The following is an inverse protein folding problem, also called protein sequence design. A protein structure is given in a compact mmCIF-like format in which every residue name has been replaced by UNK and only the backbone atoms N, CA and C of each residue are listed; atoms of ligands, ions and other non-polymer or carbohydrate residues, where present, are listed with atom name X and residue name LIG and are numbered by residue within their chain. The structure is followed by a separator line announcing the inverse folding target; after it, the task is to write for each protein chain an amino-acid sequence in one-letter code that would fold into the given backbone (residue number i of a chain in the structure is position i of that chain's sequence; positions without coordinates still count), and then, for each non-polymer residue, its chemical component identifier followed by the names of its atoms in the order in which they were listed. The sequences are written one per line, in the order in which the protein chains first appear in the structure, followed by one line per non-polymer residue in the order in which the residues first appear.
data_IF_213790780450
#
_entry.id   IF_213790780450
#
_cell.length_a   1.000
_cell.length_b   1.000
_cell.length_c   1.000
_cell.angle_alpha   90.00
_cell.angle_beta   90.00
_cell.angle_gamma   90.00
#
_symmetry.space_group_name_H-M   'P 1'
#
loop_
_entity.id
_entity.type
_entity.pdbx_description
1 polymer ?
#
# COMPACT_ATOMS: atom_id res chain seq x y z
N UNK A 1 4.02 39.74 -6.92
CA UNK A 1 3.09 38.58 -7.53
C UNK A 1 3.10 37.18 -7.25
N UNK A 2 2.57 36.48 -6.89
CA UNK A 2 0.87 36.42 -5.85
C UNK A 2 0.92 35.69 -4.42
N UNK A 3 0.27 36.33 -3.95
CA UNK A 3 -0.25 35.90 -2.62
C UNK A 3 -1.21 34.88 -2.27
N UNK A 4 -0.65 34.06 -1.32
CA UNK A 4 -1.68 32.87 -0.82
C UNK A 4 -2.96 34.05 -0.20
N UNK A 5 -3.94 33.71 0.04
CA UNK A 5 -5.08 34.15 0.75
C UNK A 5 -5.57 33.21 1.40
N UNK A 6 -5.96 33.62 2.71
CA UNK A 6 -6.13 32.59 3.83
C UNK A 6 -7.69 31.99 3.97
N UNK A 7 -7.09 30.75 4.08
CA UNK A 7 -9.01 30.12 4.10
C UNK A 7 -9.61 30.45 5.21
N UNK A 8 -10.54 31.16 4.96
CA UNK A 8 -11.52 31.85 6.47
C UNK A 8 -12.60 30.43 6.16
N UNK A 9 -13.04 31.07 7.92
CA UNK A 9 -13.69 29.47 8.30
C UNK A 9 -15.33 30.27 8.14
N UNK A 10 -15.93 29.53 7.29
CA UNK A 10 -17.86 29.35 7.36
C UNK A 10 -18.39 28.63 7.20
N UNK A 11 -17.63 27.62 8.41
CA UNK A 11 -18.64 25.98 8.33
C UNK A 11 -18.99 26.08 9.30
N UNK A 12 -19.94 26.66 9.91
CA UNK A 12 -20.30 26.98 11.51
C UNK A 12 -22.32 27.47 10.97
N UNK A 13 -22.77 27.29 10.01
CA UNK A 13 -24.01 28.63 9.93
C UNK A 13 -25.20 27.53 9.34
N UNK A 14 -25.25 26.41 8.54
CA UNK A 14 -25.67 25.83 7.88
C UNK A 14 -25.94 24.34 8.62
N UNK A 15 -25.75 23.93 9.55
CA UNK A 15 -26.31 22.88 10.41
C UNK A 15 -27.55 23.35 11.12
N UNK A 16 -27.91 24.35 11.62
CA UNK A 16 -28.99 24.90 12.30
C UNK A 16 -30.02 24.98 11.07
N UNK A 17 -31.29 24.87 11.56
CA UNK A 17 -32.79 24.41 10.63
C UNK A 17 -32.58 25.14 9.30
N UNK A 18 -33.03 23.91 8.34
CA UNK A 18 -34.02 24.14 7.75
C UNK A 18 -33.50 22.59 6.54
N UNK A 19 -34.60 21.95 6.07
CA UNK A 19 -35.04 20.47 5.76
C UNK A 19 -35.22 19.58 7.19
N UNK A 20 -35.45 19.94 7.96
CA UNK A 20 -35.86 18.92 9.48
C UNK A 20 -37.76 19.12 9.34
N UNK A 21 -38.41 19.69 8.42
CA UNK A 21 -39.81 19.26 8.17
C UNK A 21 -40.32 19.77 7.55
N UNK A 22 -40.81 19.38 6.11
CA UNK A 22 -42.35 19.45 5.64
C UNK A 22 -42.44 18.55 4.85
N UNK A 23 -43.68 17.73 4.67
CA UNK A 23 -44.65 16.95 3.66
C UNK A 23 -43.95 15.15 4.08
N UNK A 24 -44.96 15.00 5.06
CA UNK A 24 -45.44 13.90 4.47
C UNK A 24 -46.21 13.52 3.30
N UNK A 25 -45.79 12.55 2.62
CA UNK A 25 -46.38 11.97 1.30
C UNK A 25 -45.68 10.78 1.36
N UNK A 26 -45.86 9.88 2.09
CA UNK A 26 -45.09 8.44 1.95
C UNK A 26 -45.65 7.68 0.74
N UNK A 27 -44.54 7.94 -0.57
CA UNK A 27 -44.59 6.43 -1.52
C UNK A 27 -43.39 6.89 -2.39
N UNK A 28 -42.60 5.77 -2.30
CA UNK A 28 -41.72 5.31 -3.61
C UNK A 28 -41.67 4.00 -3.64
N UNK A 29 -42.04 3.74 -4.83
CA UNK A 29 -41.77 2.32 -5.18
C UNK A 29 -40.37 2.07 -5.46
N UNK A 30 -40.23 1.32 -4.92
CA UNK A 30 -38.68 0.55 -5.27
C UNK A 30 -38.71 -0.26 -6.38
N UNK A 31 -38.12 0.59 -7.56
CA UNK A 31 -37.76 -0.01 -8.30
C UNK A 31 -36.21 -0.67 -8.35
N UNK A 32 -35.68 -1.78 -9.35
CA UNK A 32 -35.12 -3.02 -9.15
C UNK A 32 -33.39 -2.32 -9.02
N UNK A 33 -32.71 -2.31 -8.03
CA UNK A 33 -31.23 -1.65 -7.98
C UNK A 33 -30.11 -2.49 -8.90
N UNK A 34 -29.85 -1.26 -9.89
CA UNK A 34 -29.10 -2.15 -10.83
C UNK A 34 -27.32 -1.82 -10.53
N UNK A 35 -26.99 -2.99 -10.30
CA UNK A 35 -25.75 -3.74 -10.54
C UNK A 35 -24.56 -2.63 -10.20
N UNK A 36 -23.96 -3.12 -9.38
CA UNK A 36 -22.50 -2.51 -8.85
C UNK A 36 -21.37 -2.65 -10.58
N UNK A 37 -21.27 -1.57 -10.72
CA UNK A 37 -19.93 -1.12 -11.74
C UNK A 37 -18.70 -2.73 -11.59
N UNK A 38 -19.07 -3.34 -12.17
CA UNK A 38 -17.88 -4.32 -12.41
C UNK A 38 -17.27 -3.51 -13.33
N UNK A 39 -16.24 -2.34 -12.89
CA UNK A 39 -15.38 -1.91 -14.17
C UNK A 39 -14.10 -3.04 -13.99
N UNK A 40 -14.42 -3.58 -15.16
CA UNK A 40 -13.27 -4.89 -15.51
C UNK A 40 -11.68 -4.36 -15.44
N UNK A 41 -11.13 -4.59 -14.31
CA UNK A 41 -9.73 -4.20 -14.28
C UNK A 41 -9.38 -5.58 -15.30
N UNK A 42 -9.16 -4.97 -16.59
CA UNK A 42 -8.38 -6.10 -17.65
C UNK A 42 -6.97 -5.97 -16.81
N UNK A 43 -6.40 -7.42 -16.43
CA UNK A 43 -5.00 -7.85 -16.04
C UNK A 43 -4.25 -7.57 -16.96
N UNK A 44 -4.12 -6.13 -17.08
CA UNK A 44 -2.78 -6.07 -17.73
C UNK A 44 -1.33 -7.02 -17.73
N UNK A 45 -1.74 -7.92 -18.51
CA UNK A 45 -0.17 -9.04 -18.81
C UNK A 45 0.75 -7.81 -18.70
N UNK A 46 1.40 -8.22 -17.37
CA UNK A 46 2.66 -7.47 -17.73
C UNK A 46 3.86 -7.74 -18.56
N UNK A 47 3.58 -6.62 -19.57
CA UNK A 47 4.90 -6.34 -20.44
C UNK A 47 6.30 -6.53 -19.67
N UNK A 48 6.76 -6.70 -20.54
CA UNK A 48 8.12 -7.58 -20.01
C UNK A 48 8.92 -6.15 -19.62
N UNK A 49 8.58 -5.90 -18.26
CA UNK A 49 9.59 -4.41 -17.82
C UNK A 49 10.69 -4.87 -17.64
N UNK A 50 11.93 -4.26 -18.50
CA UNK A 50 13.28 -4.34 -17.79
C UNK A 50 13.39 -4.10 -16.65
N UNK A 51 13.58 -4.80 -15.59
CA UNK A 51 13.87 -4.96 -14.33
C UNK A 51 15.01 -4.17 -14.35
N UNK A 52 14.41 -3.05 -13.31
CA UNK A 52 15.61 -1.90 -12.58
C UNK A 52 16.45 -2.87 -11.23
N UNK A 53 17.30 -3.21 -11.41
CA UNK A 53 18.17 -3.57 -10.40
C UNK A 53 19.54 -3.16 -9.55
N UNK A 54 19.46 -2.94 -7.93
CA UNK A 54 20.66 -2.70 -7.38
C UNK A 54 21.35 -3.68 -7.40
N UNK A 55 22.72 -3.63 -7.28
CA UNK A 55 23.34 -4.63 -6.68
C UNK A 55 24.55 -4.22 -5.24
N UNK A 56 24.65 -4.98 -4.33
CA UNK A 56 25.68 -4.70 -3.03
C UNK A 56 25.97 -5.57 -2.73
N UNK A 57 27.28 -5.27 -2.55
CA UNK A 57 28.42 -6.71 -2.52
C UNK A 57 30.16 -6.06 -2.46
N UNK A 58 30.34 -6.41 -1.51
CA UNK A 58 31.81 -5.62 -0.76
C UNK A 58 33.13 -5.76 -1.70
N UNK A 59 33.14 -7.19 -2.42
CA UNK A 59 34.15 -7.38 -3.62
C UNK A 59 33.83 -7.06 -4.90
N UNK A 60 34.73 -6.19 -5.16
CA UNK A 60 34.30 -5.81 -6.63
C UNK A 60 34.74 -6.07 -7.59
N UNK A 61 34.66 -7.90 -7.58
CA UNK A 61 35.25 -8.44 -8.87
C UNK A 61 33.99 -9.38 -8.89
N UNK A 62 33.49 -9.88 -7.75
CA UNK A 62 32.17 -10.54 -7.95
C UNK A 62 30.76 -9.23 -8.24
N UNK A 63 30.70 -8.24 -7.64
CA UNK A 63 29.92 -7.03 -8.23
C UNK A 63 30.24 -7.03 -9.78
N UNK A 64 31.28 -6.80 -10.15
CA UNK A 64 31.07 -6.51 -11.64
C UNK A 64 30.97 -7.99 -12.22
N UNK A 65 31.47 -9.16 -12.07
CA UNK A 65 30.46 -10.49 -12.40
C UNK A 65 29.22 -10.20 -12.61
N UNK A 66 28.65 -10.25 -11.45
CA UNK A 66 27.21 -9.92 -11.61
C UNK A 66 26.53 -8.99 -12.22
N UNK A 67 27.11 -7.80 -12.28
CA UNK A 67 26.79 -6.90 -13.17
C UNK A 67 26.73 -7.15 -14.68
N UNK A 68 27.48 -7.75 -14.89
CA UNK A 68 27.47 -8.40 -16.04
C UNK A 68 26.56 -9.69 -16.54
N UNK A 69 26.75 -10.12 -15.69
CA UNK A 69 25.49 -11.45 -15.65
C UNK A 69 24.25 -10.68 -16.11
N UNK A 70 23.91 -9.96 -15.11
CA UNK A 70 22.38 -8.98 -15.32
C UNK A 70 21.93 -8.49 -16.32
N UNK A 71 22.86 -8.12 -17.20
CA UNK A 71 23.26 -6.71 -18.19
C UNK A 71 22.87 -8.04 -19.55
N UNK A 72 23.51 -8.99 -19.55
CA UNK A 72 23.58 -10.26 -20.39
C UNK A 72 21.85 -10.80 -20.61
N UNK A 73 21.32 -10.78 -19.38
CA UNK A 73 20.35 -11.23 -19.28
C UNK A 73 18.96 -10.05 -19.68
N UNK A 74 19.30 -8.96 -20.05
CA UNK A 74 18.42 -7.98 -20.27
C UNK A 74 17.54 -6.94 -19.08
N UNK A 75 18.70 -7.34 -17.71
CA UNK A 75 17.86 -6.27 -16.72
C UNK A 75 19.30 -5.12 -16.61
N UNK A 76 18.00 -3.77 -16.20
CA UNK A 76 19.13 -2.23 -16.42
C UNK A 76 19.59 -2.28 -14.77
N UNK A 77 20.97 -2.45 -14.38
CA UNK A 77 21.35 -2.20 -13.13
C UNK A 77 21.60 -0.30 -13.31
N UNK A 78 20.83 -0.16 -11.76
CA UNK A 78 20.32 0.97 -11.81
C UNK A 78 21.66 1.77 -10.35
N UNK A 79 22.14 1.00 -9.90
CA UNK A 79 22.84 1.47 -8.82
C UNK A 79 23.65 0.39 -8.04
N UNK A 80 24.90 0.74 -7.46
CA UNK A 80 25.67 -0.28 -6.98
C UNK A 80 26.50 0.12 -5.50
N UNK A 81 26.45 -0.94 -4.68
CA UNK A 81 26.77 -0.20 -3.32
C UNK A 81 27.28 -1.22 -3.28
N UNK A 82 29.04 -0.34 -2.12
CA UNK A 82 29.64 -1.66 -1.72
C UNK A 82 29.64 -2.14 -0.63
N UNK A 83 28.57 -1.39 0.51
CA UNK A 83 28.32 -1.98 1.66
C UNK A 83 26.55 -1.63 2.31
N UNK A 84 26.47 -2.29 2.77
CA UNK A 84 24.74 -2.43 3.70
C UNK A 84 24.44 -1.42 3.62
N UNK A 85 24.78 -0.10 3.86
CA UNK A 85 24.36 1.44 4.13
C UNK A 85 23.73 2.32 3.11
N UNK A 86 24.88 2.23 1.91
CA UNK A 86 24.23 2.20 0.83
C UNK A 86 23.53 1.88 0.07
N UNK A 87 23.78 0.57 0.06
CA UNK A 87 22.57 -0.56 -0.56
C UNK A 87 21.57 0.39 0.10
N UNK A 88 21.09 0.38 1.77
CA UNK A 88 19.51 0.96 1.62
C UNK A 88 20.10 2.61 1.12
N UNK A 89 19.92 3.42 1.64
CA UNK A 89 20.10 4.95 0.41
C UNK A 89 19.96 4.73 -0.98
N UNK A 90 20.51 4.00 -1.41
CA UNK A 90 20.45 4.09 -3.08
C UNK A 90 19.11 3.65 -3.42
N UNK A 91 18.67 1.87 -2.58
CA UNK A 91 17.03 1.67 -2.30
C UNK A 91 16.04 2.68 -2.44
N UNK A 92 16.36 3.66 -1.59
CA UNK A 92 15.28 4.78 -1.33
C UNK A 92 15.46 5.83 -2.05
N UNK A 93 16.13 6.13 -3.22
CA UNK A 93 16.33 7.11 -3.72
C UNK A 93 16.09 6.38 -5.63
N UNK A 94 16.72 5.17 -5.74
CA UNK A 94 16.42 5.08 -6.90
C UNK A 94 15.21 3.93 -7.13
N UNK A 95 14.57 3.65 -5.89
CA UNK A 95 13.35 2.49 -6.19
C UNK A 95 13.60 1.51 -7.42
N UNK A 96 14.67 0.93 -6.69
CA UNK A 96 14.80 -0.63 -7.61
C UNK A 96 13.88 -1.52 -7.71
N UNK A 97 13.28 -2.37 -8.86
CA UNK A 97 12.18 -3.25 -8.64
C UNK A 97 13.03 -4.34 -7.73
N UNK A 98 14.83 -4.65 -7.47
CA UNK A 98 15.25 -5.50 -7.06
C UNK A 98 16.19 -5.25 -6.84
N UNK A 99 16.44 -5.74 -5.55
CA UNK A 99 17.92 -5.61 -4.75
C UNK A 99 18.76 -7.21 -4.45
N UNK A 100 19.78 -7.00 -5.51
CA UNK A 100 20.48 -8.04 -4.70
C UNK A 100 21.88 -7.69 -3.80
N UNK A 101 22.02 -8.34 -2.82
CA UNK A 101 22.82 -8.33 -1.93
C UNK A 101 23.50 -9.10 -0.89
N UNK A 102 24.65 -9.30 -0.75
CA UNK A 102 25.63 -10.85 -0.27
C UNK A 102 24.70 -10.31 1.36
N UNK A 103 25.23 -11.32 2.00
CA UNK A 103 24.71 -11.38 3.31
C UNK A 103 26.14 -10.71 4.36
N UNK A 104 27.42 -10.51 4.04
CA UNK A 104 28.13 -10.32 5.22
C UNK A 104 28.40 -8.88 3.75
N UNK A 105 28.63 -7.47 4.72
CA UNK A 105 28.98 -6.78 4.38
C UNK A 105 29.64 -5.55 5.43
N UNK A 106 30.64 -4.76 5.02
CA UNK A 106 30.83 -3.66 6.11
C UNK A 106 30.07 -2.81 6.14
N UNK A 107 30.39 -1.61 7.54
CA UNK A 107 29.51 -0.86 7.83
C UNK A 107 27.80 -1.39 8.54
N UNK A 108 27.28 -1.80 7.67
CA UNK A 108 25.71 -2.68 7.91
C UNK A 108 25.90 -4.20 7.31
N UNK A 109 25.52 -4.71 7.87
CA UNK A 109 25.33 -6.37 7.71
C UNK A 109 23.97 -6.30 6.68
N UNK A 110 24.43 -7.17 5.69
CA UNK A 110 23.26 -7.49 4.15
C UNK A 110 21.57 -8.14 5.28
N UNK A 111 21.86 -8.99 6.77
CA UNK A 111 20.74 -9.06 6.90
C UNK A 111 19.88 -8.02 7.42
N UNK A 112 20.61 -6.89 8.29
CA UNK A 112 20.16 -5.43 8.40
C UNK A 112 19.87 -4.62 7.64
N UNK A 113 20.28 -4.70 6.45
CA UNK A 113 19.57 -3.96 4.92
C UNK A 113 18.63 -4.19 4.31
N UNK A 114 18.47 -6.12 4.39
CA UNK A 114 17.14 -6.74 3.86
C UNK A 114 15.87 -6.65 4.54
N UNK A 115 16.61 -6.17 5.81
CA UNK A 115 15.19 -6.35 6.98
C UNK A 115 14.73 -4.94 6.93
N UNK A 116 15.68 -3.71 6.78
CA UNK A 116 15.01 -2.64 6.47
C UNK A 116 14.18 -2.12 5.19
N UNK A 117 14.63 -2.52 3.99
CA UNK A 117 14.36 -2.58 2.78
C UNK A 117 13.22 -3.26 2.38
N UNK A 118 12.91 -4.50 2.90
CA UNK A 118 12.03 -5.27 3.55
C UNK A 118 11.06 -4.79 4.28
N UNK A 119 10.97 -4.02 5.02
CA UNK A 119 10.15 -3.63 5.84
C UNK A 119 9.61 -2.15 5.71
N UNK A 120 10.47 -1.38 4.82
CA UNK A 120 9.58 -0.66 3.63
C UNK A 120 9.27 -0.80 2.49
N UNK A 121 9.18 -1.78 2.52
CA UNK A 121 8.42 -2.59 0.90
C UNK A 121 9.08 -1.87 -0.42
N UNK A 122 10.24 -1.62 -0.34
CA UNK A 122 11.09 -0.89 -1.71
C UNK A 122 11.13 -1.54 -2.80
N UNK A 123 11.76 -2.30 -2.46
CA UNK A 123 11.73 -3.62 -3.81
C UNK A 123 11.82 -5.00 -3.07
N UNK A 124 11.74 -6.14 -4.41
CA UNK A 124 12.37 -7.56 -4.12
C UNK A 124 13.87 -7.80 -3.69
N UNK A 125 14.21 -8.70 -2.51
CA UNK A 125 15.60 -8.69 -1.77
C UNK A 125 15.94 -10.52 -2.58
N UNK A 126 17.37 -10.02 -3.02
CA UNK A 126 17.74 -11.55 -2.77
C UNK A 126 19.19 -11.38 -2.71
N UNK A 127 19.14 -12.49 -1.28
CA UNK A 127 20.52 -12.28 -0.45
C UNK A 127 21.74 -13.28 -1.21
N UNK A 128 22.77 -13.06 -1.41
CA UNK A 128 23.73 -13.72 -1.82
C UNK A 128 24.29 -14.23 -0.37
N UNK A 129 24.81 -15.89 -0.61
CA UNK A 129 25.53 -15.88 0.88
C UNK A 129 26.33 -17.54 0.01
N UNK A 130 27.49 -17.10 1.25
CA UNK A 130 28.38 -18.17 1.65
C UNK A 130 27.90 -19.36 1.86
N UNK A 131 27.86 -20.58 1.53
CA UNK A 131 27.51 -22.06 1.66
C UNK A 131 27.77 -22.21 3.27
N UNK A 132 28.90 -21.49 3.76
CA UNK A 132 28.60 -21.70 6.20
C UNK A 132 27.84 -20.97 6.19
N UNK A 133 26.29 -20.33 6.44
CA UNK A 133 26.05 -19.43 6.51
C UNK A 133 24.56 -19.87 6.30
N UNK A 134 24.02 -21.24 6.53
CA UNK A 134 23.12 -21.52 6.63
C UNK A 134 21.67 -20.90 7.90
N UNK A 135 22.62 -20.55 9.19
CA UNK A 135 21.96 -20.40 9.78
C UNK A 135 21.55 -18.77 9.98
N UNK A 136 22.35 -18.04 8.94
CA UNK A 136 21.71 -16.88 8.54
C UNK A 136 20.51 -16.62 7.79
N UNK A 137 20.23 -17.99 6.58
CA UNK A 137 19.09 -17.93 5.95
C UNK A 137 17.87 -17.84 6.90
N UNK A 138 17.73 -18.51 7.05
CA UNK A 138 16.60 -18.39 8.65
C UNK A 138 16.26 -17.03 8.98
N UNK A 139 17.01 -16.32 9.55
CA UNK A 139 17.26 -14.92 9.84
C UNK A 139 16.86 -14.22 8.42
N UNK A 140 17.50 -14.30 7.28
CA UNK A 140 17.47 -13.72 6.19
C UNK A 140 15.89 -13.73 5.99
N UNK A 141 15.65 -14.86 6.06
CA UNK A 141 14.17 -15.14 5.93
C UNK A 141 12.83 -14.87 6.75
N UNK A 142 13.22 -14.43 8.15
CA UNK A 142 12.59 -13.95 8.88
C UNK A 142 12.74 -13.06 8.64
N UNK A 143 13.75 -11.65 8.41
CA UNK A 143 14.14 -10.19 7.65
C UNK A 143 13.08 -9.76 6.51
N UNK A 144 12.64 -10.97 5.95
CA UNK A 144 11.80 -10.77 4.62
C UNK A 144 12.82 -10.84 3.73
N UNK A 145 14.09 -11.29 3.37
CA UNK A 145 14.07 -11.50 1.97
C UNK A 145 13.62 -12.83 1.30
N UNK A 146 13.04 -11.95 0.24
CA UNK A 146 12.36 -12.99 -0.43
C UNK A 146 13.15 -14.55 -1.55
N UNK A 147 14.40 -14.61 -1.45
CA UNK A 147 14.82 -15.87 -2.08
C UNK A 147 16.41 -15.48 -1.20
N UNK A 148 17.12 -16.67 -1.88
CA UNK A 148 19.08 -16.52 -1.68
C UNK A 148 19.34 -17.58 -2.36
N UNK A 149 20.72 -17.18 -2.75
CA UNK A 149 21.39 -17.80 -3.92
C UNK A 149 22.91 -18.05 -3.26
N UNK A 150 23.37 -19.32 -3.20
CA UNK A 150 24.49 -19.75 -2.68
C UNK A 150 26.24 -19.26 -3.70
N UNK A 151 26.73 -18.04 -3.33
CA UNK A 151 28.27 -18.49 -3.81
C UNK A 151 29.06 -20.16 -3.93
N UNK A 152 29.34 -20.55 -5.48
CA UNK A 152 29.30 -20.06 -6.18
C UNK A 152 28.39 -19.91 -7.27
N UNK A 153 27.69 -19.06 -7.97
CA UNK A 153 26.33 -19.04 -8.76
C UNK A 153 26.96 -18.87 -10.35
N UNK A 154 26.07 -19.54 -10.97
CA UNK A 154 25.69 -19.45 -12.17
C UNK A 154 24.88 -18.87 -12.75
N UNK A 155 24.37 -18.03 -14.26
CA UNK A 155 23.53 -17.46 -14.55
C UNK A 155 21.89 -18.13 -14.63
N UNK A 156 22.20 -19.75 -14.76
CA UNK A 156 21.13 -20.36 -14.79
C UNK A 156 20.75 -20.62 -13.49
N UNK A 157 21.42 -20.56 -12.32
CA UNK A 157 20.98 -20.44 -11.04
C UNK A 157 20.01 -18.72 -10.87
N UNK A 158 20.97 -17.77 -10.86
CA UNK A 158 20.72 -16.46 -11.10
C UNK A 158 19.17 -16.01 -11.22
N UNK A 159 18.78 -16.33 -12.86
CA UNK A 159 17.42 -15.80 -13.17
C UNK A 159 16.47 -16.51 -12.70
N UNK A 160 16.08 -17.76 -12.51
CA UNK A 160 14.91 -18.55 -11.78
C UNK A 160 14.95 -17.99 -9.81
N UNK A 161 16.23 -17.68 -9.12
CA UNK A 161 15.84 -17.29 -7.86
C UNK A 161 15.51 -15.79 -8.08
N UNK A 162 15.76 -14.70 -9.29
CA UNK A 162 15.77 -13.40 -9.18
C UNK A 162 13.86 -13.87 -9.55
N UNK A 163 13.73 -14.53 -10.46
CA UNK A 163 12.24 -14.80 -10.78
C UNK A 163 11.32 -15.22 -9.48
N UNK A 164 11.73 -16.27 -8.57
CA UNK A 164 10.93 -16.73 -7.48
C UNK A 164 10.51 -15.10 -6.31
N UNK A 165 11.92 -14.78 -6.31
CA UNK A 165 12.00 -13.63 -5.27
C UNK A 165 10.94 -12.28 -6.18
N UNK A 166 10.40 -12.06 -7.14
CA UNK A 166 9.44 -11.07 -7.67
C UNK A 166 8.44 -11.59 -7.46
N UNK A 167 7.96 -13.04 -7.64
CA UNK A 167 6.93 -13.05 -7.68
C UNK A 167 6.52 -13.26 -6.57
N UNK A 168 6.91 -13.95 -5.06
CA UNK A 168 6.64 -13.70 -4.14
C UNK A 168 6.44 -11.83 -3.31
N UNK A 169 7.34 -10.95 -3.79
CA UNK A 169 7.19 -9.66 -3.59
C UNK A 169 6.06 -9.16 -4.44
N UNK A 170 5.71 -9.63 -5.71
CA UNK A 170 4.70 -9.01 -6.07
C UNK A 170 3.23 -9.91 -5.31
N UNK A 171 3.26 -11.19 -5.29
CA UNK A 171 2.36 -11.72 -3.85
C UNK A 171 1.63 -11.13 -2.75
N UNK A 172 3.19 -10.77 -2.28
CA UNK A 172 2.88 -9.95 -0.71
C UNK A 172 2.45 -8.95 -0.58
N UNK A 173 2.46 -7.93 -1.95
CA UNK A 173 2.09 -6.59 -2.16
C UNK A 173 0.51 -6.74 -2.45
N UNK A 174 0.42 -7.62 -3.67
CA UNK A 174 -1.46 -7.49 -3.74
C UNK A 174 -2.01 -7.97 -2.56
N UNK A 175 -1.26 -8.86 -1.63
CA UNK A 175 -2.31 -9.63 0.04
C UNK A 175 -2.11 -8.84 0.76
N UNK A 176 -1.31 -7.42 0.75
CA UNK A 176 -0.99 -6.61 1.79
C UNK A 176 -2.53 -5.48 0.98
N UNK A 177 -2.32 -5.42 0.20
CA UNK A 177 -3.55 -4.28 -0.87
C UNK A 177 -5.03 -4.82 -0.39
N UNK A 178 -5.30 -6.19 -0.52
CA UNK A 178 -6.36 -7.18 0.04
C UNK A 178 -6.77 -6.27 0.92
N UNK A 179 -5.42 -6.61 1.88
CA UNK A 179 -5.91 -6.53 3.68
C UNK A 179 -6.03 -4.93 3.92
N UNK A 180 -5.75 -4.39 3.12
CA UNK A 180 -5.66 -3.02 3.26
C UNK A 180 -7.53 -2.25 2.92
N UNK A 181 -7.43 -2.58 1.77
CA UNK A 181 -8.54 -2.38 1.03
C UNK A 181 -10.08 -3.39 2.33
N UNK A 182 -9.75 -4.19 2.99
CA UNK A 182 -11.01 -5.05 3.59
C UNK A 182 -10.93 -4.29 5.00
N UNK A 183 -9.98 -3.37 5.48
CA UNK A 183 -9.86 -2.63 7.03
C UNK A 183 -10.21 -1.30 6.31
N UNK A 184 -10.14 -0.77 5.48
CA UNK A 184 -10.88 0.21 5.21
C UNK A 184 -12.76 0.25 5.25
N UNK A 185 -12.60 -0.76 4.10
CA UNK A 185 -14.43 -1.53 4.27
C UNK A 185 -14.50 -1.63 5.65
N UNK A 186 -14.48 -2.28 6.06
CA UNK A 186 -14.92 -2.40 7.86
C UNK A 186 -15.13 -1.18 8.55
N UNK A 187 -14.00 -0.20 8.42
CA UNK A 187 -13.91 1.07 9.00
C UNK A 187 -15.32 1.35 8.67
N UNK A 188 -15.44 1.78 7.71
CA UNK A 188 -16.44 3.15 6.77
C UNK A 188 -17.85 2.29 7.59
N UNK A 189 -18.09 0.92 7.09
CA UNK A 189 -19.17 0.06 7.58
C UNK A 189 -19.22 0.59 9.25
N UNK A 190 -18.68 0.59 10.19
CA UNK A 190 -18.07 1.36 11.84
C UNK A 190 -18.70 2.45 12.05
N UNK A 191 -17.95 3.35 10.82
CA UNK A 191 -18.47 4.81 10.65
C UNK A 191 -19.72 4.95 10.64
N UNK A 192 -20.34 4.52 9.05
CA UNK A 192 -21.71 4.54 8.91
C UNK A 192 -22.70 3.87 9.57
N UNK A 193 -22.40 2.59 10.79
CA UNK A 193 -23.42 2.08 11.70
C UNK A 193 -23.13 3.32 12.64
N UNK A 194 -21.94 3.85 13.46
CA UNK A 194 -22.13 4.91 14.31
C UNK A 194 -22.85 5.86 13.91
N UNK A 195 -22.90 6.38 12.73
CA UNK A 195 -23.52 7.62 12.29
C UNK A 195 -25.07 7.22 12.71
N UNK A 196 -25.58 6.36 11.81
CA UNK A 196 -26.91 6.14 12.40
C UNK A 196 -27.50 5.81 13.71
N UNK A 197 -26.82 5.09 14.35
CA UNK A 197 -27.36 5.35 15.83
C UNK A 197 -27.15 6.65 16.63
N UNK A 198 -26.26 7.45 16.28
CA UNK A 198 -26.35 8.89 16.62
C UNK A 198 -27.45 9.87 16.21
N UNK A 199 -27.97 9.49 14.71
CA UNK A 199 -28.88 9.92 14.15
C UNK A 199 -29.94 9.41 14.59
N UNK A 200 -30.75 8.17 15.11
CA UNK A 200 -31.49 7.37 15.83
C UNK A 200 -31.79 8.18 17.18
N UNK A 201 -30.88 8.65 17.51
CA UNK A 201 -31.20 9.13 19.17
C UNK A 201 -31.46 10.89 18.81
N UNK A 202 -30.52 11.44 17.95
CA UNK A 202 -30.71 12.94 18.31
C UNK A 202 -32.11 13.30 17.77
N UNK A 203 -32.38 12.63 16.54
CA UNK A 203 -33.51 13.22 15.68
C UNK A 203 -34.53 11.91 15.25
N UNK A 204 -34.95 10.53 16.19
CA UNK A 204 -35.67 9.70 16.32
C UNK A 204 -36.00 9.48 14.65
N UNK A 205 -34.89 8.61 14.28
CA UNK A 205 -35.42 8.39 12.94
C UNK A 205 -34.88 6.94 13.12
N UNK A 206 -35.89 6.34 11.85
CA UNK A 206 -35.61 4.73 11.78
C UNK A 206 -33.99 4.46 11.59
N UNK A 207 -33.75 2.83 11.59
CA UNK A 207 -32.39 3.00 10.96
C UNK A 207 -32.62 2.88 9.55
N UNK A 208 -33.61 2.71 8.43
CA UNK A 208 -33.69 2.73 7.31
C UNK A 208 -33.30 4.16 6.89
N UNK A 209 -34.35 4.73 7.65
CA UNK A 209 -34.34 6.97 7.60
C UNK A 209 -33.29 7.25 8.07
N UNK A 210 -32.44 6.91 8.98
CA UNK A 210 -30.79 7.43 9.31
C UNK A 210 -30.07 6.93 8.31
N UNK A 211 -29.71 5.96 7.22
CA UNK A 211 -29.35 5.24 5.94
C UNK A 211 -29.76 5.93 4.73
N UNK A 212 -30.85 5.82 4.47
CA UNK A 212 -31.12 6.96 3.94
C UNK A 212 -30.76 8.22 3.53
N UNK A 213 -31.00 8.87 4.88
CA UNK A 213 -30.26 10.23 4.77
C UNK A 213 -28.78 10.15 4.63
N UNK A 214 -27.91 9.47 5.50
CA UNK A 214 -25.96 9.76 4.83
C UNK A 214 -25.94 9.50 3.45
N UNK A 215 -26.96 8.65 2.93
CA UNK A 215 -27.11 8.14 1.40
C UNK A 215 -27.01 9.58 0.34
N UNK A 216 -28.32 10.42 0.46
CA UNK A 216 -28.80 11.58 0.17
C UNK A 216 -27.64 12.83 0.11
N UNK A 217 -27.41 12.65 1.75
CA UNK A 217 -26.12 14.00 1.56
C UNK A 217 -24.79 13.44 1.42
N UNK A 218 -24.64 12.07 0.94
CA UNK A 218 -23.38 11.95 0.47
C UNK A 218 -23.52 12.20 -1.18
N UNK A 219 -24.72 11.80 -1.49
CA UNK A 219 -24.78 12.04 -3.39
C UNK A 219 -25.11 13.84 -3.22
N UNK A 220 -25.95 15.10 -2.64
CA UNK A 220 -26.06 16.00 -2.48
C UNK A 220 -25.07 16.87 -2.66
N UNK A 221 -23.91 16.05 -1.67
CA UNK A 221 -22.52 16.82 -1.59
C UNK A 221 -21.60 16.43 -2.46
N UNK A 222 -21.96 15.62 -3.27
CA UNK A 222 -20.67 14.67 -3.94
C UNK A 222 -19.17 14.25 -3.33
N UNK A 223 -19.78 13.65 -2.07
CA UNK A 223 -18.85 12.95 -1.28
C UNK A 223 -18.95 11.79 -0.62
N UNK A 224 -18.48 11.09 -0.35
CA UNK A 224 -18.19 9.52 0.28
C UNK A 224 -19.16 9.88 1.38
N UNK A 225 -19.85 8.24 1.42
CA UNK A 225 -20.37 8.23 2.73
C UNK A 225 -19.88 8.28 4.18
N UNK A 226 -18.31 7.58 3.72
CA UNK A 226 -17.17 7.68 4.89
C UNK A 226 -17.28 9.61 5.65
N UNK A 227 -17.12 10.46 4.30
CA UNK A 227 -16.91 11.42 4.57
C UNK A 227 -17.96 12.50 5.54
N UNK A 228 -19.21 11.93 5.09
CA UNK A 228 -20.75 12.48 5.49
C UNK A 228 -20.89 11.85 7.31
N UNK A 229 -20.97 10.42 7.40
CA UNK A 229 -20.24 9.61 8.71
C UNK A 229 -19.86 10.15 9.67
N UNK A 230 -18.51 10.65 9.54
CA UNK A 230 -17.58 11.04 10.25
C UNK A 230 -18.18 13.00 10.83
N UNK A 231 -18.53 13.58 9.56
CA UNK A 231 -18.98 14.89 9.99
C UNK A 231 -20.61 15.07 10.89
N UNK A 232 -21.27 13.94 10.87
CA UNK A 232 -22.61 13.39 11.47
C UNK A 232 -21.86 13.48 13.53
N UNK A 233 -20.99 12.70 13.16
CA UNK A 233 -20.54 11.91 14.60
C UNK A 233 -19.32 13.07 15.23
N UNK A 234 -19.23 14.11 14.35
CA UNK A 234 -18.63 14.58 15.05
C UNK A 234 -19.24 16.36 15.12
N UNK A 235 -20.55 16.82 14.78
CA UNK A 235 -21.59 17.34 14.83
C UNK A 235 -22.12 17.24 15.75
N UNK A 236 -23.12 15.80 16.34
CA UNK A 236 -23.98 15.48 16.67
C UNK A 236 -23.64 14.63 18.01
N UNK A 237 -22.34 14.16 17.96
CA UNK A 237 -21.71 13.36 18.83
C UNK A 237 -21.09 14.17 20.20
N UNK A 238 -20.61 15.44 19.71
CA UNK A 238 -20.61 16.49 20.81
C UNK A 238 -21.66 16.79 21.78
N UNK A 239 -22.43 17.15 21.39
CA UNK A 239 -23.78 17.13 21.76
C UNK A 239 -24.64 16.79 22.68
N UNK A 240 -23.92 15.25 22.74
CA UNK A 240 -24.72 14.10 23.50
C UNK A 240 -24.08 13.75 25.29
N UNK A 241 -22.88 14.83 25.13
CA UNK A 241 -21.81 14.69 26.27
C UNK A 241 -21.99 15.94 27.06
#
# INVERSE_FOLDING_TARGET
MTGRAPIQPVLLHHITALDCARDGDFNVEVGPMATTDASAAQAKEPAATVRRVLVAEDDSLIRMDLIEMLREEGYDVVGEAPNGQVAVELTEELRPDLVIMDVKMPIRDGIDAAAEIASKRLAAVVMLTAFSQRDFVEKARDAGAMAYLVKPFTKADLVPTIEVAVSRYTELNVLERDVADLTERLEIRKLVERAKGILMESHSFSEPDAFKWIQRAAMDRRTTMKAVAEVVIETLGNKAK
#
